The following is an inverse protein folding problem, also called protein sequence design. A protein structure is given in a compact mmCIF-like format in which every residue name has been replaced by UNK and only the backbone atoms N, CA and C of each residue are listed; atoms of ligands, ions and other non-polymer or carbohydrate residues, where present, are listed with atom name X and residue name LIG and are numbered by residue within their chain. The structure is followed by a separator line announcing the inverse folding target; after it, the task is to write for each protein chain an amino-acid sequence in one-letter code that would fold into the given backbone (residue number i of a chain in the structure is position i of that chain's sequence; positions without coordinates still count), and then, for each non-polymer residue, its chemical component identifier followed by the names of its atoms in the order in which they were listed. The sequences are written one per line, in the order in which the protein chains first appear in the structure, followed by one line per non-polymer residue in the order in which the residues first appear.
data_IF_707393490214
#
_entry.id   IF_707393490214
#
_cell.length_a   1.000
_cell.length_b   1.000
_cell.length_c   1.000
_cell.angle_alpha   90.00
_cell.angle_beta   90.00
_cell.angle_gamma   90.00
#
_symmetry.space_group_name_H-M   'P 1'
#
loop_
_entity.id
_entity.type
_entity.pdbx_description
1 polymer ?
#
# COMPACT_ATOMS: atom_id res chain seq x y z
N UNK A 1 6.75 -11.51 14.21
CA UNK A 1 6.14 -12.00 13.27
C UNK A 1 5.24 -10.39 13.21
N UNK A 2 5.00 -9.80 12.22
CA UNK A 2 3.95 -8.42 12.19
C UNK A 2 2.90 -8.77 10.97
N UNK A 3 1.60 -8.69 11.54
CA UNK A 3 0.36 -8.99 10.45
C UNK A 3 0.46 -7.48 9.88
N UNK A 4 0.08 -8.12 8.44
CA UNK A 4 -0.17 -6.66 7.65
C UNK A 4 -1.83 -6.96 6.89
N UNK A 5 -2.17 -5.92 6.75
CA UNK A 5 -3.75 -5.54 6.61
C UNK A 5 -3.76 -4.83 6.00
N UNK A 6 -5.04 -4.93 4.96
CA UNK A 6 -5.48 -3.89 3.81
C UNK A 6 -5.02 -2.13 4.56
N UNK A 7 -5.50 -2.37 5.81
CA UNK A 7 -4.91 -0.82 6.59
C UNK A 7 -3.57 0.16 6.41
N UNK A 8 -2.98 -1.32 7.05
CA UNK A 8 -1.62 -1.26 6.99
C UNK A 8 -0.89 -0.45 5.48
N UNK A 9 -1.49 -1.66 4.11
CA UNK A 9 -0.63 -1.25 3.28
C UNK A 9 -1.18 0.14 2.67
N UNK A 10 -2.70 0.59 3.02
CA UNK A 10 -3.18 1.64 2.59
C UNK A 10 -2.38 2.97 3.33
N UNK A 11 -2.49 3.01 4.24
CA UNK A 11 -1.54 3.78 5.02
C UNK A 11 -0.33 3.86 4.88
N UNK A 12 0.33 2.91 4.63
CA UNK A 12 2.16 2.89 3.97
C UNK A 12 1.82 3.96 2.84
N UNK A 13 1.01 3.45 1.86
CA UNK A 13 0.86 4.18 0.25
C UNK A 13 0.41 5.97 0.02
N UNK A 14 -0.52 6.03 1.37
CA UNK A 14 -0.85 7.15 1.93
C UNK A 14 0.19 8.11 2.41
N UNK A 15 0.85 7.78 3.45
CA UNK A 15 2.57 8.62 4.07
C UNK A 15 3.45 8.24 2.32
N UNK A 16 3.32 7.49 1.37
CA UNK A 16 4.29 7.72 0.48
C UNK A 16 3.66 9.12 -0.61
N UNK A 17 2.18 8.59 -0.59
CA UNK A 17 1.68 9.50 -1.80
C UNK A 17 1.86 11.07 -1.28
N UNK A 18 2.22 11.37 0.15
CA UNK A 18 1.62 12.88 0.82
C UNK A 18 3.56 12.78 0.84
N UNK A 19 4.38 12.38 0.92
CA UNK A 19 5.63 12.81 0.77
C UNK A 19 6.16 12.74 2.87
N UNK A 20 5.58 11.83 3.16
CA UNK A 20 5.41 11.64 4.97
C UNK A 20 5.91 10.60 4.97
N UNK A 21 6.18 9.24 3.79
CA UNK A 21 6.83 8.17 3.90
C UNK A 21 8.42 8.03 2.65
N UNK A 22 9.55 8.32 3.08
CA UNK A 22 10.49 8.10 1.40
C UNK A 22 10.50 6.92 1.14
N UNK A 23 10.43 7.05 -0.63
CA UNK A 23 10.27 5.85 -1.46
C UNK A 23 11.47 4.33 -0.75
N UNK A 24 12.69 5.08 -0.11
CA UNK A 24 13.52 3.55 0.02
C UNK A 24 12.93 2.77 1.42
N UNK A 25 12.19 3.94 2.52
CA UNK A 25 11.28 3.59 3.72
C UNK A 25 10.16 2.52 3.52
N UNK A 26 9.66 2.79 2.11
CA UNK A 26 8.58 2.13 1.36
C UNK A 26 8.95 0.79 1.43
N UNK A 27 10.17 0.69 0.32
CA UNK A 27 10.83 -0.32 0.28
C UNK A 27 11.59 -1.28 1.17
N UNK A 28 12.15 -1.24 2.12
CA UNK A 28 12.68 -1.61 3.15
C UNK A 28 11.57 -2.09 3.94
N UNK A 29 10.45 -1.08 4.44
CA UNK A 29 9.22 -2.10 4.75
C UNK A 29 8.16 -3.14 3.94
N UNK A 30 8.75 -2.86 2.82
CA UNK A 30 7.89 -4.23 1.71
C UNK A 30 8.95 -5.79 2.20
N UNK A 31 10.34 -5.28 1.65
CA UNK A 31 10.77 -6.06 1.64
C UNK A 31 11.11 -7.23 3.20
N UNK A 32 11.17 -6.46 4.25
CA UNK A 32 10.98 -7.23 5.60
C UNK A 32 9.94 -7.51 5.99
N UNK A 33 8.66 -7.39 5.52
CA UNK A 33 7.35 -7.75 5.74
C UNK A 33 7.41 -9.36 4.87
N UNK A 34 8.22 -9.53 3.23
CA UNK A 34 8.50 -10.59 2.72
C UNK A 34 9.32 -11.16 3.16
N UNK A 35 10.29 -10.72 4.23
CA UNK A 35 10.99 -11.90 4.82
C UNK A 35 10.54 -12.56 5.99
N UNK A 36 9.72 -11.69 7.35
CA UNK A 36 9.27 -12.46 8.17
C UNK A 36 7.79 -11.47 8.69
N UNK A 37 7.25 -11.08 7.85
CA UNK A 37 5.54 -11.20 7.73
C UNK A 37 4.62 -11.88 7.70
N UNK A 38 3.38 -11.83 8.16
CA UNK A 38 2.67 -12.39 8.03
C UNK A 38 1.21 -11.53 7.43
N UNK A 39 0.17 -12.37 6.57
CA UNK A 39 -1.09 -11.85 6.05
C UNK A 39 -2.24 -11.54 6.40
N UNK A 40 -3.11 -10.90 6.61
CA UNK A 40 -4.47 -11.30 6.69
C UNK A 40 -4.70 -12.18 5.46
N UNK A 41 -5.77 -13.68 6.10
CA UNK A 41 -6.10 -14.72 5.37
C UNK A 41 -6.72 -14.11 4.46
N UNK A 42 -8.05 -12.90 4.52
CA UNK A 42 -9.23 -12.76 3.84
C UNK A 42 -8.73 -11.88 2.57
N UNK A 43 -7.28 -11.51 2.52
CA UNK A 43 -6.56 -10.56 1.21
C UNK A 43 -5.28 -10.91 1.12
N UNK A 44 -4.87 -12.01 1.71
CA UNK A 44 -3.65 -12.58 1.38
C UNK A 44 -2.87 -12.90 0.05
N UNK A 45 -3.56 -13.27 -0.75
CA UNK A 45 -2.92 -13.03 -2.15
C UNK A 45 -2.63 -11.56 -2.51
N UNK A 46 -3.87 -10.69 -2.52
CA UNK A 46 -3.77 -9.43 -2.78
C UNK A 46 -2.09 -8.46 -2.18
N UNK A 47 -2.51 -8.70 -0.69
CA UNK A 47 -1.24 -8.11 0.29
C UNK A 47 -0.17 -8.46 -0.39
N UNK A 48 0.16 -10.54 -0.39
CA UNK A 48 1.33 -10.79 -0.60
C UNK A 48 1.86 -9.81 -2.29
N UNK A 49 0.81 -9.87 -3.00
CA UNK A 49 1.21 -9.29 -4.28
C UNK A 49 2.18 -7.98 -4.59
N UNK A 50 1.11 -6.97 -3.59
CA UNK A 50 1.33 -5.31 -4.04
C UNK A 50 2.40 -5.58 -2.55
N UNK A 51 2.73 -5.80 -1.80
CA UNK A 51 3.92 -5.51 -0.97
C UNK A 51 5.08 -6.43 -1.51
N UNK A 52 4.83 -7.59 -2.09
CA UNK A 52 6.27 -8.04 -3.37
C UNK A 52 6.36 -7.03 -4.25
N UNK A 53 5.42 -6.17 -5.02
CA UNK A 53 5.50 -5.17 -6.03
C UNK A 53 6.40 -4.23 -5.38
N UNK A 54 5.74 -3.88 -3.80
CA UNK A 54 6.65 -2.65 -3.70
C UNK A 54 8.08 -3.19 -3.09
N UNK A 55 8.34 -4.15 -2.78
CA UNK A 55 9.77 -4.60 -2.33
C UNK A 55 10.69 -4.57 -3.18
N UNK A 56 10.83 -3.94 -4.94
CA UNK A 56 11.22 -3.71 -5.36
C UNK A 56 10.95 -2.52 -6.52
N UNK A 57 10.44 -1.60 -5.46
CA UNK A 57 9.76 -0.21 -6.88
C UNK A 57 11.13 0.70 -6.99
N UNK A 58 11.89 0.66 -5.89
CA UNK A 58 13.20 1.40 -6.48
C UNK A 58 14.13 1.17 -7.69
N UNK A 59 13.79 -0.11 -8.16
CA UNK A 59 14.31 -0.58 -8.91
C UNK A 59 13.88 0.04 -10.18
N UNK A 60 14.42 0.75 -11.10
CA UNK A 60 14.61 2.02 -12.57
C UNK A 60 13.03 1.25 -13.02
N UNK A 61 13.11 -0.46 -13.46
CA UNK A 61 11.95 -0.77 -14.43
C UNK A 61 11.62 -1.18 -13.52
N UNK A 62 11.18 -0.77 -12.09
CA UNK A 62 9.77 -1.20 -11.49
C UNK A 62 9.51 -0.28 -10.69
N UNK A 63 9.82 1.30 -11.24
CA UNK A 63 9.50 1.94 -10.38
C UNK A 63 8.03 2.35 -10.46
N UNK A 64 7.38 2.71 -8.74
CA UNK A 64 6.52 3.22 -8.37
C UNK A 64 5.55 4.34 -9.35
N UNK A 65 4.51 3.73 -9.76
CA UNK A 65 3.97 5.20 -10.79
C UNK A 65 2.95 5.81 -9.50
N UNK A 66 2.29 6.66 -9.73
CA UNK A 66 1.24 6.96 -9.72
C UNK A 66 -0.45 6.05 -9.65
N UNK A 67 -0.57 5.78 -11.16
CA UNK A 67 -1.01 5.01 -11.13
C UNK A 67 -1.19 3.59 -10.90
N UNK A 68 0.05 3.08 -10.74
CA UNK A 68 0.02 2.02 -9.83
C UNK A 68 -0.34 1.63 -8.35
N UNK A 69 0.15 3.04 -7.55
CA UNK A 69 -0.68 3.47 -6.25
C UNK A 69 -1.96 3.20 -6.29
N UNK A 70 -2.83 4.29 -7.27
CA UNK A 70 -4.27 3.95 -7.43
C UNK A 70 -4.77 2.73 -7.80
N UNK A 71 -4.40 2.01 -8.26
CA UNK A 71 -4.54 0.61 -8.94
C UNK A 71 -4.90 -0.21 -7.63
N UNK A 72 -3.67 0.09 -6.87
CA UNK A 72 -3.98 -0.82 -5.69
C UNK A 72 -4.64 -0.50 -4.37
N UNK A 73 -5.03 1.17 -4.20
CA UNK A 73 -6.22 1.80 -3.41
C UNK A 73 -7.57 1.23 -4.16
N UNK A 74 -7.43 0.87 -5.00
CA UNK A 74 -9.16 0.42 -5.58
C UNK A 74 -9.10 -0.52 -5.92
N UNK A 75 -8.28 -2.26 -5.61
CA UNK A 75 -8.93 -3.12 -5.91
C UNK A 75 -9.59 -3.64 -4.70
N UNK A 76 -10.53 -4.75 -5.14
CA UNK A 76 -11.98 -4.73 -4.40
C UNK A 76 -11.82 -5.78 -3.25
N UNK A 77 -10.49 -6.17 -3.19
CA UNK A 77 -10.20 -6.62 -2.06
C UNK A 77 -10.04 -5.96 -0.27
N UNK A 78 -9.30 -4.47 -0.94
CA UNK A 78 -10.04 -3.64 0.07
C UNK A 78 -11.67 -2.96 0.16
N UNK A 79 -11.58 -4.47 0.78
CA UNK A 79 -13.17 -4.47 2.11
C UNK A 79 -13.23 -3.86 3.01
N UNK A 80 -12.72 -2.23 3.32
CA UNK A 80 -12.60 -1.87 4.36
C UNK A 80 -14.20 -1.83 4.46
N UNK A 81 -14.67 -3.02 5.68
CA UNK A 81 -15.82 -2.82 6.04
C UNK A 81 -16.24 -1.10 6.60
N UNK A 82 -17.28 -0.70 5.95
CA UNK A 82 -17.43 1.06 5.83
C UNK A 82 -17.54 1.04 7.08
N UNK A 83 -16.72 1.23 8.50
CA UNK A 83 -16.86 2.32 9.25
C UNK A 83 -16.15 3.85 8.09
N UNK A 84 -16.92 4.37 7.68
CA UNK A 84 -17.45 5.19 6.25
C UNK A 84 -15.87 6.09 6.33
N UNK A 85 -15.83 6.68 5.34
CA UNK A 85 -15.49 7.68 4.78
C UNK A 85 -13.60 7.90 4.49
N UNK A 86 -13.20 7.11 5.19
CA UNK A 86 -11.09 6.59 5.23
C UNK A 86 -11.21 6.56 3.38
N UNK A 87 -11.23 5.88 3.47
CA UNK A 87 -10.89 5.15 1.51
C UNK A 87 -10.92 6.08 1.01
N UNK A 88 -12.45 6.80 0.54
CA UNK A 88 -12.39 7.88 -0.39
C UNK A 88 -11.96 8.85 0.22
N UNK A 89 -12.16 9.28 0.99
CA UNK A 89 -11.85 10.77 1.95
C UNK A 89 -10.08 11.07 1.72
N UNK A 90 -9.05 9.77 1.50
CA UNK A 90 -8.35 10.14 1.43
C UNK A 90 -7.59 10.12 0.04
N UNK A 91 -8.82 9.44 -0.83
CA UNK A 91 -8.71 9.49 -2.60
C UNK A 91 -9.33 10.71 -2.67
N UNK A 92 -10.24 11.16 -1.92
CA UNK A 92 -10.21 12.78 -2.56
C UNK A 92 -9.21 14.11 -1.63
N UNK A 93 -9.00 13.49 -0.91
CA UNK A 93 -7.69 15.02 -0.03
C UNK A 93 -6.59 14.61 -0.83
N UNK A 94 -5.91 13.41 -1.88
CA UNK A 94 -4.67 13.04 -2.19
C UNK A 94 -5.30 14.09 -3.76
N UNK A 95 -6.67 13.36 -4.03
CA UNK A 95 -6.84 14.29 -5.25
C UNK A 95 -6.95 15.99 -5.25
N UNK A 96 -7.12 16.40 -4.14
CA UNK A 96 -7.56 17.92 -4.14
C UNK A 96 -6.60 18.65 -3.81
N UNK A 97 -5.26 18.29 -3.54
CA UNK A 97 -4.15 18.77 -2.81
C UNK A 97 -2.97 18.66 -4.15
N UNK A 98 -2.74 18.24 -5.14
CA UNK A 98 -2.07 18.14 -6.25
C UNK A 98 -2.29 19.26 -7.13
#
# INVERSE_FOLDING_TARGET
MKLVTSKIVVEKLTSYLHHELELAELVDWAENIMMDGDFEEDNYETLRDIVSRLGVADVKAFGLTWEECERFLKQPGYSINPVGKLGLALLDNAFLNM
#
